data_IF_950879597270
#
_entry.id   IF_950879597270
#
_cell.length_a   1.000
_cell.length_b   1.000
_cell.length_c   1.000
_cell.angle_alpha   90.00
_cell.angle_beta   90.00
_cell.angle_gamma   90.00
#
_symmetry.space_group_name_H-M   'P 1'
#
loop_
_entity.id
_entity.type
_entity.pdbx_description
1 polymer ?
#
# COMPACT_ATOMS: atom_id res chain seq x y z
N UNK A 1 -35.54 -8.65 -20.13
CA UNK A 1 -35.27 -8.68 -21.23
C UNK A 1 -33.81 -8.63 -21.67
N UNK A 2 -33.38 -9.10 -23.07
CA UNK A 2 -31.65 -8.77 -23.37
C UNK A 2 -31.77 -7.45 -24.13
N UNK A 3 -30.49 -6.69 -23.40
CA UNK A 3 -30.28 -5.70 -24.19
C UNK A 3 -28.68 -6.13 -24.86
N UNK A 4 -28.61 -6.29 -25.79
CA UNK A 4 -27.35 -5.90 -26.59
C UNK A 4 -26.83 -4.34 -26.69
N UNK A 5 -25.56 -4.01 -26.01
CA UNK A 5 -25.40 -2.92 -26.21
C UNK A 5 -24.19 -2.95 -27.52
N UNK A 6 -24.22 -2.33 -28.70
CA UNK A 6 -23.20 -2.42 -29.71
C UNK A 6 -22.88 -1.15 -29.81
N UNK A 7 -21.95 -0.68 -29.51
CA UNK A 7 -20.94 0.63 -29.81
C UNK A 7 -19.89 0.61 -30.97
N UNK A 8 -20.24 1.22 -31.99
CA UNK A 8 -19.45 1.44 -33.12
C UNK A 8 -18.14 1.85 -33.36
N UNK A 9 -16.87 1.41 -33.58
CA UNK A 9 -15.79 1.87 -33.60
C UNK A 9 -16.03 3.72 -34.25
N UNK A 10 -14.76 4.23 -34.02
CA UNK A 10 -14.88 5.96 -34.14
C UNK A 10 -14.21 6.22 -35.81
N UNK A 11 -14.52 7.29 -36.39
CA UNK A 11 -13.60 7.57 -37.31
C UNK A 11 -12.06 7.33 -37.54
N UNK A 12 -11.19 6.89 -38.67
CA UNK A 12 -9.89 7.85 -38.22
C UNK A 12 -10.01 9.12 -39.00
N UNK A 13 -8.93 9.67 -38.58
CA UNK A 13 -8.15 11.01 -39.48
C UNK A 13 -7.32 11.08 -39.76
N UNK A 14 -7.00 10.66 -41.53
CA UNK A 14 -5.58 10.78 -41.85
C UNK A 14 -4.48 12.04 -41.49
N UNK A 15 -3.99 11.87 -41.11
CA UNK A 15 -2.80 13.28 -41.13
C UNK A 15 -1.66 12.79 -41.86
N UNK A 16 -1.57 13.15 -43.03
CA UNK A 16 -0.42 13.46 -43.87
C UNK A 16 0.54 14.40 -43.77
N UNK A 17 1.93 13.78 -43.49
CA UNK A 17 3.00 14.18 -43.37
C UNK A 17 4.22 13.52 -44.25
N UNK A 18 5.14 14.42 -44.75
CA UNK A 18 6.16 13.81 -45.66
C UNK A 18 7.03 13.79 -45.57
N UNK A 19 7.54 12.57 -45.35
CA UNK A 19 9.24 12.50 -45.19
C UNK A 19 10.69 13.02 -44.28
N UNK A 20 11.00 11.49 -43.93
CA UNK A 20 12.20 11.18 -43.69
C UNK A 20 12.25 9.90 -43.74
N UNK A 21 13.35 9.35 -44.32
CA UNK A 21 13.43 7.68 -44.25
C UNK A 21 13.70 7.17 -43.23
N UNK A 22 13.56 6.83 -42.27
CA UNK A 22 14.30 6.08 -40.82
C UNK A 22 13.43 4.72 -41.21
N UNK A 23 14.28 3.41 -41.24
CA UNK A 23 13.67 2.38 -41.19
C UNK A 23 13.11 1.79 -40.16
N UNK A 24 12.10 1.63 -39.81
CA UNK A 24 10.63 1.33 -38.44
C UNK A 24 11.13 -0.31 -39.13
N UNK A 25 11.60 -0.54 -37.65
CA UNK A 25 11.90 -1.90 -37.16
C UNK A 25 10.10 -2.04 -36.87
N UNK A 26 9.05 -3.47 -37.59
CA UNK A 26 8.18 -3.71 -37.37
C UNK A 26 8.12 -3.87 -35.72
N UNK A 27 7.17 -3.38 -35.29
CA UNK A 27 7.06 -3.78 -33.82
C UNK A 27 6.02 -5.15 -33.86
N UNK A 28 6.78 -6.10 -33.41
CA UNK A 28 6.03 -6.81 -33.23
C UNK A 28 5.32 -7.10 -32.22
N UNK A 29 3.98 -7.16 -32.51
CA UNK A 29 2.87 -7.05 -31.88
C UNK A 29 2.65 -7.89 -30.98
N UNK A 30 2.00 -6.89 -29.87
CA UNK A 30 2.02 -7.67 -28.05
C UNK A 30 1.06 -8.60 -28.07
N UNK A 31 1.40 -9.87 -27.57
CA UNK A 31 0.16 -10.82 -27.25
C UNK A 31 -1.09 -9.98 -26.18
N UNK A 32 -2.05 -10.82 -26.32
CA UNK A 32 -2.98 -10.33 -25.47
C UNK A 32 -3.44 -12.02 -24.86
N UNK A 33 -4.03 -12.06 -23.57
CA UNK A 33 -4.87 -12.98 -22.92
C UNK A 33 -6.11 -13.44 -24.19
N UNK A 34 -6.07 -14.84 -24.14
CA UNK A 34 -7.43 -15.26 -24.98
C UNK A 34 -8.06 -16.21 -23.40
N UNK A 35 -9.31 -16.13 -22.92
CA UNK A 35 -10.09 -16.82 -21.76
C UNK A 35 -11.32 -17.05 -21.95
N UNK A 36 -11.34 -18.60 -22.20
CA UNK A 36 -12.72 -19.19 -22.07
C UNK A 36 -13.92 -18.02 -21.34
N UNK A 37 -14.73 -17.75 -22.48
CA UNK A 37 -15.81 -17.07 -21.36
C UNK A 37 -17.08 -17.75 -20.78
N UNK A 38 -16.91 -17.75 -19.47
CA UNK A 38 -17.49 -17.68 -18.19
C UNK A 38 -19.00 -17.63 -18.08
N UNK A 39 -20.06 -18.39 -18.99
CA UNK A 39 -21.25 -18.66 -18.70
C UNK A 39 -22.12 -19.02 -17.51
N UNK A 40 -23.26 -18.39 -16.64
CA UNK A 40 -23.87 -19.16 -15.99
C UNK A 40 -24.93 -19.56 -16.23
N UNK A 41 -24.61 -20.53 -16.23
CA UNK A 41 -26.59 -21.16 -17.64
C UNK A 41 -27.76 -22.05 -15.95
N UNK A 42 -27.28 -21.46 -14.90
CA UNK A 42 -28.04 -22.05 -14.38
C UNK A 42 -29.20 -21.19 -13.65
N UNK A 43 -30.01 -21.08 -12.99
CA UNK A 43 -31.24 -19.99 -12.23
C UNK A 43 -30.16 -19.70 -11.01
N UNK A 44 -30.02 -18.53 -11.19
CA UNK A 44 -29.12 -17.82 -9.97
C UNK A 44 -30.43 -17.36 -8.96
N UNK A 45 -29.71 -17.61 -7.86
CA UNK A 45 -30.86 -17.21 -6.44
C UNK A 45 -30.65 -15.39 -6.55
N UNK A 46 -31.63 -14.69 -5.80
CA UNK A 46 -31.58 -13.27 -5.68
C UNK A 46 -30.62 -13.03 -5.29
N UNK A 47 -30.34 -13.56 -4.01
CA UNK A 47 -29.80 -13.22 -2.84
C UNK A 47 -27.94 -13.76 -3.20
N UNK A 48 -27.80 -14.48 -4.52
CA UNK A 48 -26.34 -14.65 -5.03
C UNK A 48 -26.16 -13.56 -6.03
N UNK A 49 -27.11 -12.67 -6.42
CA UNK A 49 -26.60 -12.18 -8.24
C UNK A 49 -25.58 -11.16 -7.85
N UNK A 50 -25.48 -10.53 -6.76
CA UNK A 50 -24.49 -9.25 -6.59
C UNK A 50 -23.05 -9.81 -6.42
N UNK A 51 -23.32 -11.11 -5.88
CA UNK A 51 -22.04 -11.85 -5.78
C UNK A 51 -21.56 -12.99 -6.67
N UNK A 52 -22.10 -13.03 -7.78
CA UNK A 52 -21.92 -13.85 -9.28
C UNK A 52 -21.54 -12.43 -9.76
N UNK A 53 -22.30 -11.34 -10.28
CA UNK A 53 -21.96 -10.21 -10.84
C UNK A 53 -20.46 -9.71 -10.61
N UNK A 54 -20.39 -9.79 -9.20
CA UNK A 54 -18.79 -9.13 -8.97
C UNK A 54 -17.94 -10.18 -9.17
N UNK A 55 -17.88 -11.16 -8.81
CA UNK A 55 -17.00 -12.48 -9.68
C UNK A 55 -16.92 -12.69 -11.08
N UNK A 56 -18.21 -12.20 -11.85
CA UNK A 56 -17.66 -12.24 -13.30
C UNK A 56 -17.26 -11.09 -13.55
N UNK A 57 -17.26 -10.06 -12.92
CA UNK A 57 -16.50 -8.39 -13.00
C UNK A 57 -14.99 -8.79 -12.74
N UNK A 58 -14.38 -9.75 -11.90
CA UNK A 58 -13.34 -10.33 -11.36
C UNK A 58 -12.83 -10.72 -12.60
N UNK A 59 -13.07 -11.56 -12.92
CA UNK A 59 -12.90 -12.44 -13.88
C UNK A 59 -12.34 -11.72 -15.23
N UNK A 60 -13.20 -10.77 -15.62
CA UNK A 60 -12.77 -9.40 -16.48
C UNK A 60 -11.47 -8.69 -16.02
N UNK A 61 -11.49 -8.31 -14.71
CA UNK A 61 -10.65 -7.42 -13.83
C UNK A 61 -9.41 -8.65 -14.22
N UNK A 62 -9.31 -10.00 -13.88
CA UNK A 62 -8.32 -10.99 -14.41
C UNK A 62 -7.43 -10.57 -15.91
N UNK A 63 -8.42 -11.16 -16.36
CA UNK A 63 -7.84 -10.53 -18.15
C UNK A 63 -6.61 -9.80 -18.49
N UNK A 64 -7.54 -8.31 -17.95
CA UNK A 64 -6.88 -7.13 -17.97
C UNK A 64 -5.54 -6.79 -17.04
N UNK A 65 -5.40 -7.65 -15.90
CA UNK A 65 -4.46 -7.62 -15.70
C UNK A 65 -3.20 -8.65 -16.21
N UNK A 66 -3.78 -9.66 -16.48
CA UNK A 66 -2.86 -10.48 -17.44
C UNK A 66 -2.52 -9.80 -18.46
N UNK A 67 -2.90 -9.69 -19.42
CA UNK A 67 -2.65 -8.15 -21.11
C UNK A 67 -1.66 -7.11 -20.05
N UNK A 68 -2.24 -6.33 -19.13
CA UNK A 68 -1.21 -5.24 -18.66
C UNK A 68 0.16 -5.85 -18.55
N UNK A 69 0.42 -7.18 -17.71
CA UNK A 69 1.47 -7.64 -17.68
C UNK A 69 2.25 -8.16 -18.53
N UNK A 70 1.81 -8.72 -19.61
CA UNK A 70 2.38 -9.38 -20.88
C UNK A 70 2.80 -8.14 -21.67
N UNK A 71 2.00 -6.71 -21.98
CA UNK A 71 2.81 -5.13 -22.36
C UNK A 71 3.84 -4.85 -21.63
N UNK A 72 4.05 -5.06 -20.13
CA UNK A 72 4.79 -4.51 -19.61
C UNK A 72 6.37 -5.40 -19.54
N UNK A 73 6.10 -6.76 -20.02
CA UNK A 73 6.98 -7.66 -19.89
C UNK A 73 8.04 -8.53 -21.42
N UNK A 74 7.14 -8.02 -22.29
CA UNK A 74 8.14 -7.89 -23.47
C UNK A 74 9.66 -7.51 -23.60
N UNK A 75 10.22 -8.72 -24.77
CA UNK A 75 11.59 -8.99 -24.13
C UNK A 75 12.43 -9.57 -23.19
N UNK A 76 11.67 -9.97 -22.08
CA UNK A 76 12.11 -9.70 -20.78
C UNK A 76 11.58 -11.29 -20.36
N UNK A 77 12.31 -12.27 -19.31
CA UNK A 77 12.39 -13.23 -18.28
C UNK A 77 12.53 -14.46 -19.30
N UNK A 78 12.38 -14.42 -20.55
CA UNK A 78 13.20 -16.01 -21.21
C UNK A 78 11.93 -16.39 -21.80
N UNK A 79 12.35 -17.71 -22.86
CA UNK A 79 11.52 -18.37 -23.12
C UNK A 79 10.80 -19.39 -21.65
N UNK A 80 9.52 -18.96 -21.90
CA UNK A 80 8.31 -19.71 -20.41
C UNK A 80 7.94 -18.38 -19.63
N UNK A 81 8.08 -17.38 -19.98
CA UNK A 81 7.84 -16.13 -19.02
C UNK A 81 6.34 -15.91 -18.54
N UNK A 82 5.89 -15.63 -19.92
CA UNK A 82 4.75 -15.17 -19.70
C UNK A 82 3.56 -16.80 -19.56
N UNK A 83 3.50 -17.85 -19.88
CA UNK A 83 3.37 -19.19 -19.23
C UNK A 83 3.54 -19.51 -17.72
N UNK A 84 4.61 -19.39 -16.92
CA UNK A 84 4.88 -19.12 -15.68
C UNK A 84 4.23 -18.57 -14.94
N UNK A 85 4.58 -17.18 -15.31
CA UNK A 85 4.32 -15.97 -14.29
C UNK A 85 3.24 -15.43 -15.09
N UNK A 86 2.25 -15.36 -15.85
CA UNK A 86 1.11 -14.41 -16.48
C UNK A 86 -0.15 -15.57 -16.38
N UNK A 87 0.32 -16.49 -17.35
CA UNK A 87 -0.93 -17.63 -17.52
C UNK A 87 -1.30 -18.81 -16.76
N UNK A 88 -0.31 -19.18 -15.27
CA UNK A 88 -0.07 -20.03 -14.71
C UNK A 88 -1.14 -19.41 -13.19
N UNK A 89 -0.70 -18.11 -12.71
CA UNK A 89 -1.54 -17.64 -11.94
C UNK A 89 -2.61 -16.88 -12.02
N UNK A 90 -2.81 -16.36 -13.58
CA UNK A 90 -4.38 -16.09 -14.23
C UNK A 90 -5.53 -17.59 -14.07
N UNK A 91 -4.55 -18.95 -14.40
CA UNK A 91 -5.42 -19.68 -14.21
C UNK A 91 -6.15 -19.85 -12.67
N UNK A 92 -5.21 -20.06 -11.60
CA UNK A 92 -5.36 -20.16 -10.11
C UNK A 92 -6.49 -19.04 -9.60
N UNK A 93 -6.19 -17.55 -10.36
CA UNK A 93 -7.15 -16.38 -10.03
C UNK A 93 -8.37 -16.73 -10.88
N UNK A 94 -8.64 -16.99 -11.73
CA UNK A 94 -9.96 -17.52 -12.29
C UNK A 94 -10.38 -19.15 -11.99
N UNK A 95 -9.77 -20.26 -11.29
CA UNK A 95 -10.19 -21.20 -10.95
C UNK A 95 -10.84 -20.71 -9.53
N UNK A 96 -9.93 -20.13 -8.54
CA UNK A 96 -10.73 -19.36 -7.44
C UNK A 96 -12.14 -18.45 -7.64
N UNK A 97 -12.47 -17.63 -8.81
CA UNK A 97 -13.53 -17.06 -8.52
C UNK A 97 -14.44 -17.63 -9.55
N UNK A 98 -14.47 -18.65 -10.24
CA UNK A 98 -15.43 -19.61 -10.77
C UNK A 98 -15.87 -20.50 -9.23
N UNK A 99 -15.05 -20.97 -8.65
CA UNK A 99 -15.54 -21.33 -7.57
C UNK A 99 -16.65 -20.79 -6.49
N UNK A 100 -15.84 -19.27 -6.00
CA UNK A 100 -16.80 -18.50 -5.73
C UNK A 100 -18.38 -18.25 -6.39
N UNK A 101 -18.41 -18.53 -7.54
CA UNK A 101 -19.46 -18.25 -8.23
C UNK A 101 -20.52 -19.92 -8.12
N UNK A 102 -19.82 -20.74 -8.03
CA UNK A 102 -20.45 -21.82 -7.51
C UNK A 102 -21.06 -22.21 -6.39
N UNK A 103 -20.03 -21.46 -5.71
CA UNK A 103 -20.13 -21.55 -3.70
C UNK A 103 -21.65 -20.73 -3.48
N UNK A 104 -21.65 -19.41 -4.17
CA UNK A 104 -22.62 -18.45 -4.11
C UNK A 104 -23.88 -19.32 -4.21
N UNK A 105 -23.79 -19.50 -5.69
CA UNK A 105 -25.41 -20.12 -5.81
C UNK A 105 -25.53 -21.43 -5.05
N UNK A 106 -24.74 -22.60 -4.41
CA UNK A 106 -24.90 -23.53 -4.00
C UNK A 106 -25.44 -23.24 -2.60
N UNK A 107 -25.43 -22.01 -2.10
CA UNK A 107 -25.69 -21.54 -0.52
C UNK A 107 -27.78 -21.98 -0.67
N UNK A 108 -28.10 -21.09 -1.56
CA UNK A 108 -29.67 -21.24 -1.83
C UNK A 108 -29.94 -22.07 -3.25
N UNK A 109 -29.49 -22.94 -3.70
CA UNK A 109 -29.91 -23.48 -4.98
C UNK A 109 -28.76 -25.30 -4.99
N UNK A 110 -28.59 -26.13 -5.83
CA UNK A 110 -27.85 -26.98 -6.60
C UNK A 110 -26.93 -26.10 -6.75
N UNK A 111 -25.53 -27.09 -5.93
CA UNK A 111 -24.49 -26.08 -7.00
C UNK A 111 -23.99 -26.57 -8.15
N UNK A 112 -23.93 -25.48 -9.33
CA UNK A 112 -23.74 -25.72 -10.53
C UNK A 112 -22.16 -26.35 -10.69
N UNK A 113 -21.97 -27.26 -11.45
CA UNK A 113 -20.47 -27.28 -11.89
C UNK A 113 -20.69 -26.84 -13.28
N UNK A 114 -19.30 -26.01 -13.44
CA UNK A 114 -19.09 -24.75 -14.45
C UNK A 114 -17.71 -25.10 -14.92
N UNK A 115 -17.10 -26.36 -14.50
CA UNK A 115 -15.71 -26.88 -15.42
C UNK A 115 -14.76 -25.99 -15.12
N UNK A 116 -14.79 -24.79 -13.81
CA UNK A 116 -13.58 -24.30 -13.36
C UNK A 116 -12.43 -24.70 -13.78
N UNK A 117 -12.16 -26.22 -14.00
CA UNK A 117 -10.41 -26.87 -14.78
C UNK A 117 -10.71 -26.09 -15.84
N UNK A 118 -11.60 -26.51 -17.00
CA UNK A 118 -11.26 -25.28 -18.11
C UNK A 118 -11.56 -24.53 -18.37
N UNK A 119 -12.93 -24.08 -17.77
CA UNK A 119 -12.65 -22.59 -17.84
C UNK A 119 -11.42 -21.49 -17.21
N UNK A 120 -10.98 -21.78 -16.18
CA UNK A 120 -9.74 -21.35 -15.87
C UNK A 120 -8.93 -20.98 -16.76
N UNK A 121 -8.76 -21.66 -18.11
CA UNK A 121 -7.55 -21.85 -18.21
C UNK A 121 -7.39 -20.99 -20.02
N UNK A 122 -6.21 -20.30 -19.58
CA UNK A 122 -6.18 -19.10 -20.49
C UNK A 122 -4.80 -18.88 -21.89
N UNK A 123 -5.03 -18.91 -22.96
CA UNK A 123 -4.04 -19.02 -23.66
C UNK A 123 -3.68 -17.58 -24.29
N UNK A 124 -2.64 -17.31 -25.49
CA UNK A 124 -2.78 -15.86 -26.48
C UNK A 124 -3.01 -15.87 -27.61
N UNK A 125 -3.26 -14.26 -27.90
CA UNK A 125 -3.68 -14.24 -29.27
C UNK A 125 -2.39 -12.95 -29.65
N UNK A 126 -1.78 -13.33 -30.60
CA UNK A 126 -0.04 -12.48 -30.82
C UNK A 126 -0.26 -10.99 -31.46
N UNK A 127 -1.37 -10.81 -31.60
CA UNK A 127 -1.36 -9.41 -32.17
C UNK A 127 -2.28 -7.78 -32.04
N UNK A 128 -1.80 -7.71 -30.62
CA UNK A 128 -2.09 -6.55 -30.12
C UNK A 128 -1.69 -5.26 -29.67
N UNK A 129 -2.03 -4.18 -30.05
CA UNK A 129 -1.63 -2.63 -30.10
C UNK A 129 -1.33 -2.29 -28.46
N UNK A 130 -0.43 -1.15 -28.41
CA UNK A 130 -0.07 -0.77 -26.42
C UNK A 130 -1.40 0.41 -26.45
N UNK A 131 -1.19 -0.26 -24.61
CA UNK A 131 -1.95 1.68 -24.11
C UNK A 131 -1.44 2.01 -23.32
N UNK A 132 -0.99 2.97 -22.80
CA UNK A 132 -0.50 4.43 -22.37
C UNK A 132 -0.36 4.04 -20.56
N UNK A 133 0.78 4.25 -19.56
CA UNK A 133 1.53 3.79 -18.66
C UNK A 133 1.16 4.24 -17.58
N UNK A 134 1.17 3.69 -16.79
CA UNK A 134 0.94 3.69 -15.24
C UNK A 134 1.75 2.53 -14.30
N UNK A 135 2.59 3.05 -13.23
CA UNK A 135 3.60 1.58 -12.65
C UNK A 135 3.31 1.39 -11.49
N UNK A 136 4.29 0.90 -10.59
CA UNK A 136 4.19 -0.66 -9.86
C UNK A 136 3.66 -0.97 -9.02
N UNK A 137 3.42 -1.94 -8.36
CA UNK A 137 4.10 -3.51 -9.05
C UNK A 137 3.19 -4.39 -7.82
N UNK A 138 2.62 -5.60 -7.86
CA UNK A 138 4.18 -6.64 -7.27
C UNK A 138 3.56 -8.10 -6.85
N UNK A 139 4.12 -8.70 -6.23
CA UNK A 139 3.68 -10.19 -6.10
C UNK A 139 3.62 -10.79 -4.49
N UNK A 140 3.24 -11.72 -3.91
CA UNK A 140 3.06 -12.86 -3.06
C UNK A 140 4.05 -13.02 -2.42
N UNK A 141 4.30 -12.07 -1.29
CA UNK A 141 5.56 -12.62 -0.18
C UNK A 141 5.55 -13.49 0.14
N UNK A 142 6.32 -14.95 0.08
CA UNK A 142 6.38 -15.97 1.58
C UNK A 142 6.97 -17.38 1.17
N UNK A 143 8.28 -17.04 1.19
CA UNK A 143 9.16 -18.29 1.14
C UNK A 143 8.96 -19.99 1.91
N UNK A 144 7.40 -20.11 1.94
CA UNK A 144 6.74 -21.50 2.88
C UNK A 144 6.90 -20.68 4.50
N UNK A 145 6.58 -19.12 4.42
CA UNK A 145 6.81 -19.01 5.74
C UNK A 145 5.51 -18.69 6.09
N UNK A 146 4.09 -19.21 5.47
CA UNK A 146 3.02 -19.41 6.14
C UNK A 146 2.35 -17.83 6.77
N UNK A 147 2.02 -16.96 5.88
CA UNK A 147 1.88 -15.55 6.13
C UNK A 147 0.38 -15.95 6.00
N UNK A 148 -0.16 -14.64 7.14
CA UNK A 148 -1.74 -15.04 7.67
C UNK A 148 -2.74 -14.10 7.04
N UNK A 149 -2.01 -13.17 6.03
CA UNK A 149 -2.83 -12.18 5.01
C UNK A 149 -1.39 -11.50 4.43
N UNK A 150 -1.98 -10.97 3.45
CA UNK A 150 -0.95 -9.93 2.69
C UNK A 150 -2.49 -8.66 2.29
N UNK A 151 -3.17 -9.07 2.15
CA UNK A 151 -3.94 -7.68 1.71
C UNK A 151 -5.54 -7.25 2.44
N UNK A 152 -6.29 -6.63 2.87
CA UNK A 152 -7.80 -6.16 3.30
C UNK A 152 -8.79 -7.61 2.70
N UNK A 153 -8.47 -8.76 1.84
CA UNK A 153 -9.36 -9.02 0.84
C UNK A 153 -10.08 -10.30 2.19
N UNK A 154 -9.47 -10.97 3.14
CA UNK A 154 -9.90 -11.76 4.42
C UNK A 154 -10.55 -11.28 5.30
N UNK A 155 -10.76 -9.32 5.02
CA UNK A 155 -10.82 -9.30 6.72
C UNK A 155 -12.41 -8.51 6.50
N UNK A 156 -12.72 -8.67 7.85
CA UNK A 156 -14.05 -8.06 8.44
C UNK A 156 -14.52 -6.71 9.04
N UNK A 157 -13.33 -6.16 9.10
CA UNK A 157 -13.25 -4.66 9.05
C UNK A 157 -13.76 -3.79 8.02
N UNK A 158 -14.43 -2.90 8.37
CA UNK A 158 -14.58 -1.50 6.98
C UNK A 158 -13.24 -1.41 6.64
N UNK A 159 -13.50 -1.14 5.56
CA UNK A 159 -11.74 -0.24 4.85
C UNK A 159 -11.85 1.42 5.51
N UNK A 160 -10.68 1.59 5.57
CA UNK A 160 -10.23 3.04 5.95
C UNK A 160 -10.69 4.27 5.04
N UNK A 161 -11.83 4.97 5.54
CA UNK A 161 -11.90 6.53 5.13
C UNK A 161 -10.70 7.19 5.23
N UNK A 162 -9.16 7.27 5.55
CA UNK A 162 -8.27 8.20 5.69
C UNK A 162 -8.13 8.87 6.76
N UNK A 163 -9.01 8.63 7.99
CA UNK A 163 -9.19 9.21 9.54
C UNK A 163 -8.69 8.60 10.27
N UNK A 164 -8.25 8.89 11.42
CA UNK A 164 -7.62 8.48 12.76
C UNK A 164 -8.72 7.28 13.12
N UNK A 165 -9.40 6.75 12.47
CA UNK A 165 -10.31 5.29 13.46
C UNK A 165 -10.12 4.30 13.23
N UNK A 166 -10.31 3.95 14.76
CA UNK A 166 -10.00 2.24 14.94
C UNK A 166 -10.90 1.57 14.43
N UNK A 167 -10.77 -0.13 14.49
CA UNK A 167 -11.27 -1.70 13.65
C UNK A 167 -11.30 -0.76 11.98
N UNK A 168 -10.38 -0.90 11.72
CA UNK A 168 -10.27 -0.35 9.92
C UNK A 168 -9.27 -1.48 9.24
N UNK A 169 -10.08 -2.02 8.14
CA UNK A 169 -8.50 -2.60 7.24
C UNK A 169 -8.16 -1.32 6.53
N UNK A 170 -6.54 -1.24 7.08
CA UNK A 170 -6.29 -0.26 5.55
C UNK A 170 -5.18 -1.20 4.56
N UNK A 171 -5.52 -0.79 3.19
CA UNK A 171 -5.27 -1.87 2.40
C UNK A 171 -4.19 -0.24 1.53
N UNK A 172 -3.95 0.75 1.52
CA UNK A 172 -2.70 1.50 1.40
C UNK A 172 -1.43 0.14 1.70
N UNK A 173 -0.86 0.23 0.54
CA UNK A 173 0.47 -0.26 0.37
C UNK A 173 1.44 0.12 1.67
N UNK A 174 2.65 -0.91 1.86
CA UNK A 174 3.43 0.07 2.64
C UNK A 174 4.21 0.81 1.96
N UNK A 175 4.59 0.83 0.32
CA UNK A 175 5.09 1.45 -0.32
C UNK A 175 6.49 1.44 -0.52
N UNK A 176 7.33 2.27 -0.54
CA UNK A 176 8.98 2.33 -0.81
C UNK A 176 9.76 2.24 0.51
N UNK A 177 11.19 1.20 0.25
CA UNK A 177 11.88 0.67 1.45
C UNK A 177 13.10 1.32 1.01
N UNK A 178 14.11 2.16 1.56
CA UNK A 178 15.16 2.48 1.93
C UNK A 178 16.37 1.24 2.05
N UNK A 179 17.62 1.36 0.94
CA UNK A 179 18.17 0.55 1.46
C UNK A 179 19.24 0.91 2.63
N UNK A 180 19.81 -0.38 3.63
CA UNK A 180 20.15 0.00 5.20
C UNK A 180 21.02 1.13 5.12
N UNK A 181 21.90 2.20 4.31
CA UNK A 181 22.44 3.04 4.74
C UNK A 181 21.63 4.02 4.60
N UNK A 182 20.33 4.18 4.09
CA UNK A 182 19.71 5.14 4.01
C UNK A 182 18.67 5.21 4.82
N UNK A 183 18.14 4.28 5.73
CA UNK A 183 16.98 4.38 6.57
C UNK A 183 17.19 5.29 7.49
N UNK A 184 16.06 5.94 7.65
CA UNK A 184 15.82 7.03 8.76
C UNK A 184 16.54 6.89 10.22
N UNK A 185 17.45 7.53 10.51
CA UNK A 185 17.35 7.59 12.31
C UNK A 185 17.27 8.70 12.87
N UNK A 186 16.99 8.21 14.52
CA UNK A 186 16.53 9.53 15.19
C UNK A 186 17.15 9.59 16.50
N UNK A 187 17.51 10.87 17.67
CA UNK A 187 18.04 10.66 18.53
C UNK A 187 17.11 11.97 19.47
N UNK A 188 17.26 11.68 20.88
CA UNK A 188 17.00 12.72 21.83
C UNK A 188 18.24 13.29 21.98
N UNK A 189 18.80 14.10 21.42
CA UNK A 189 20.53 14.49 21.90
C UNK A 189 20.44 15.49 22.68
N UNK A 190 19.51 16.34 23.30
CA UNK A 190 19.25 17.13 24.65
C UNK A 190 17.63 16.61 24.89
N UNK A 191 17.63 16.04 26.27
CA UNK A 191 16.50 16.26 27.49
C UNK A 191 16.59 17.40 28.91
N UNK A 192 15.99 17.63 29.75
CA UNK A 192 16.12 18.01 31.17
C UNK A 192 16.21 16.63 31.63
N UNK A 193 16.37 16.29 32.49
CA UNK A 193 16.24 14.96 33.53
C UNK A 193 15.47 15.62 34.15
N UNK A 194 15.24 16.72 34.91
CA UNK A 194 14.11 17.47 35.72
C UNK A 194 13.76 19.25 35.27
N UNK A 195 12.27 19.04 35.79
CA UNK A 195 11.47 20.63 34.97
C UNK A 195 10.60 20.65 36.19
N UNK A 196 10.07 21.74 36.90
CA UNK A 196 8.85 21.91 37.45
C UNK A 196 7.63 21.89 37.05
N UNK A 197 6.70 21.93 37.48
CA UNK A 197 5.11 22.08 37.06
C UNK A 197 4.69 23.31 35.96
N UNK A 198 4.10 23.14 34.64
CA UNK A 198 3.95 24.39 33.58
C UNK A 198 5.34 25.17 33.80
N UNK A 199 6.63 24.16 33.55
CA UNK A 199 7.74 24.95 33.10
C UNK A 199 8.13 24.75 31.69
N UNK A 200 8.94 25.58 31.08
CA UNK A 200 8.52 25.32 29.00
C UNK A 200 10.02 24.34 29.77
N UNK A 201 10.40 23.43 28.74
CA UNK A 201 11.54 22.94 28.19
C UNK A 201 11.95 22.92 27.26
N UNK A 202 13.24 22.58 26.31
CA UNK A 202 13.75 22.21 24.96
C UNK A 202 13.80 20.96 24.78
N UNK A 203 13.66 20.26 24.17
CA UNK A 203 14.12 19.11 23.42
C UNK A 203 14.41 19.15 22.30
N UNK A 204 15.82 18.38 22.24
CA UNK A 204 16.81 18.64 20.76
C UNK A 204 16.65 17.13 20.15
N UNK A 205 15.91 17.02 19.03
CA UNK A 205 15.58 15.88 18.22
C UNK A 205 16.49 15.97 17.48
N UNK A 206 17.32 14.94 16.43
CA UNK A 206 18.37 15.02 15.48
C UNK A 206 17.39 14.19 14.70
N UNK A 207 17.52 13.97 13.80
CA UNK A 207 17.50 13.08 12.42
C UNK A 207 18.29 13.15 11.34
N UNK A 208 18.44 12.03 11.09
CA UNK A 208 19.47 12.08 9.84
C UNK A 208 18.62 10.73 8.94
N UNK A 209 18.77 10.73 7.49
CA UNK A 209 18.11 10.16 6.35
C UNK A 209 16.59 10.38 6.51
N UNK A 210 16.03 11.44 6.85
CA UNK A 210 14.44 11.74 6.71
C UNK A 210 14.93 13.33 5.76
N UNK A 211 13.52 13.34 5.00
CA UNK A 211 13.16 14.27 4.33
C UNK A 211 11.86 15.08 5.20
N UNK A 212 11.99 16.21 5.41
CA UNK A 212 10.63 16.36 6.82
C UNK A 212 9.61 17.26 6.10
N UNK A 213 9.30 16.78 4.92
CA UNK A 213 8.24 17.39 3.49
C UNK A 213 7.36 16.79 3.48
N UNK A 214 6.57 15.67 4.33
CA UNK A 214 4.93 15.60 3.81
C UNK A 214 4.78 14.66 5.29
N UNK A 215 3.67 15.47 5.46
CA UNK A 215 2.38 15.19 6.31
C UNK A 215 1.29 15.71 6.28
N UNK A 216 0.37 14.24 5.89
CA UNK A 216 -0.89 14.16 4.95
C UNK A 216 -2.00 14.53 6.49
N UNK A 217 -2.29 15.98 6.76
CA UNK A 217 -2.89 15.97 8.00
C UNK A 217 -4.50 15.51 8.57
N UNK A 218 -3.81 14.65 9.67
CA UNK A 218 -4.56 13.50 9.82
C UNK A 218 -6.55 13.74 9.89
N UNK A 219 -6.46 14.88 10.53
CA UNK A 219 -8.37 15.39 10.61
C UNK A 219 -8.89 15.71 9.38
N UNK A 220 -7.77 15.78 8.35
CA UNK A 220 -8.13 16.13 7.12
C UNK A 220 -9.03 14.86 5.89
N UNK A 221 -8.55 13.65 6.52
CA UNK A 221 -8.60 11.98 5.91
C UNK A 221 -7.54 11.90 5.76
N UNK A 222 -6.07 12.33 5.84
CA UNK A 222 -4.87 12.36 5.79
C UNK A 222 -3.96 10.96 6.18
N UNK A 223 -4.45 10.54 7.20
CA UNK A 223 -3.64 9.92 8.15
C UNK A 223 -3.45 8.48 7.31
N UNK A 224 -4.47 7.69 6.63
CA UNK A 224 -4.27 6.41 6.19
C UNK A 224 -3.67 6.64 4.62
N UNK A 225 -3.85 7.80 4.04
CA UNK A 225 -4.39 7.24 2.72
C UNK A 225 -2.86 7.34 1.78
N UNK A 226 -1.50 7.26 2.27
CA UNK A 226 -0.50 7.65 1.41
C UNK A 226 0.32 6.40 1.56
N UNK A 227 1.37 5.90 0.83
CA UNK A 227 2.36 5.11 1.34
C UNK A 227 3.64 5.66 1.61
N UNK A 228 4.80 4.62 2.06
CA UNK A 228 6.07 5.49 2.50
C UNK A 228 6.73 5.58 0.58
N UNK A 229 7.50 6.80 0.41
CA UNK A 229 8.06 7.21 -0.92
C UNK A 229 9.18 7.55 -0.74
N UNK A 230 10.13 7.31 -1.48
CA UNK A 230 11.48 7.86 -1.43
C UNK A 230 11.92 9.19 -1.92
N UNK A 231 13.14 9.87 -2.11
CA UNK A 231 13.73 11.08 -2.65
C UNK A 231 15.42 10.49 -2.84
N UNK A 232 15.70 10.37 -3.57
CA UNK A 232 17.29 10.51 -4.09
C UNK A 232 17.46 9.01 -2.49
N UNK A 233 16.56 8.29 -2.80
CA UNK A 233 16.97 6.88 -1.83
C UNK A 233 16.36 7.44 -0.85
N UNK A 234 16.25 8.62 0.00
CA UNK A 234 16.08 9.13 1.46
C UNK A 234 14.04 8.63 1.91
N UNK A 235 13.44 8.45 2.68
CA UNK A 235 12.23 8.71 2.92
C UNK A 235 11.69 10.27 2.81
N UNK A 236 10.77 10.24 2.71
CA UNK A 236 9.68 10.91 2.55
C UNK A 236 8.87 11.82 4.05
N UNK A 237 8.56 12.07 4.59
CA UNK A 237 7.43 11.91 5.75
C UNK A 237 7.79 13.42 6.99
N UNK A 238 7.92 13.15 7.95
CA UNK A 238 7.83 14.20 9.55
C UNK A 238 8.58 13.07 10.31
N UNK A 239 8.80 13.97 11.89
CA UNK A 239 8.65 12.74 12.82
C UNK A 239 7.82 14.17 13.90
N UNK A 240 7.04 13.00 15.20
CA UNK A 240 6.34 13.21 16.34
C UNK A 240 7.21 13.58 17.16
N UNK A 241 7.12 14.25 18.03
CA UNK A 241 7.34 14.20 19.68
C UNK A 241 6.27 14.36 20.30
N UNK A 242 6.05 13.62 21.84
CA UNK A 242 4.95 13.53 22.46
C UNK A 242 5.70 13.12 24.30
N UNK A 243 5.14 14.04 24.71
CA UNK A 243 5.57 13.48 26.10
C UNK A 243 4.15 12.93 27.17
N UNK A 244 4.32 12.03 27.42
CA UNK A 244 3.01 11.59 28.53
C UNK A 244 3.84 11.23 29.98
N UNK A 245 2.87 11.06 30.47
CA UNK A 245 3.00 10.87 31.96
C UNK A 245 2.99 9.03 31.89
N UNK A 246 3.45 8.46 33.05
CA UNK A 246 4.11 6.89 33.34
C UNK A 246 3.52 6.61 34.69
N UNK A 247 2.59 6.10 35.10
CA UNK A 247 2.07 5.11 36.15
C UNK A 247 2.59 4.71 36.56
N UNK A 248 3.63 3.75 35.60
CA UNK A 248 4.64 2.73 36.16
C UNK A 248 5.00 2.70 35.59
N UNK A 249 6.75 2.55 35.50
CA UNK A 249 8.19 2.76 35.26
C UNK A 249 8.51 1.41 34.95
N UNK A 250 7.50 -0.01 35.64
CA UNK A 250 7.80 -1.57 35.29
C UNK A 250 7.16 -1.95 34.23
N UNK A 251 6.28 -1.55 33.65
CA UNK A 251 4.74 -2.16 33.15
C UNK A 251 4.68 -1.00 31.51
N UNK A 252 4.15 -2.09 30.68
CA UNK A 252 3.71 -1.00 29.61
C UNK A 252 2.57 -0.12 29.86
N UNK A 253 2.66 1.19 29.70
CA UNK A 253 1.30 2.18 30.04
C UNK A 253 0.38 1.88 29.03
N UNK A 254 -1.01 2.59 29.23
CA UNK A 254 -2.30 2.31 28.22
C UNK A 254 -1.76 3.28 27.49
N UNK A 255 -2.40 3.00 26.36
CA UNK A 255 -2.29 3.88 24.93
C UNK A 255 -3.42 4.63 24.80
N UNK A 256 -4.49 4.86 25.91
CA UNK A 256 -4.97 6.34 26.19
C UNK A 256 -4.28 7.04 27.71
N UNK A 257 -4.47 8.12 28.53
CA UNK A 257 -5.52 8.89 27.39
C UNK A 257 -4.63 9.59 26.15
N UNK A 258 -4.88 11.12 25.45
CA UNK A 258 -4.09 11.40 24.84
C UNK A 258 -2.31 11.91 25.50
N UNK A 259 -1.58 12.35 24.79
CA UNK A 259 -0.55 12.82 25.68
C UNK A 259 -0.70 14.27 26.27
N UNK A 260 -0.17 14.69 27.40
CA UNK A 260 0.30 15.94 27.79
C UNK A 260 1.01 17.42 27.22
N UNK A 261 1.42 16.12 25.46
CA UNK A 261 2.16 17.12 24.89
C UNK A 261 2.54 16.50 23.97
N UNK A 262 2.24 17.03 22.40
CA UNK A 262 2.38 16.23 21.11
C UNK A 262 2.60 17.11 20.27
N UNK A 263 3.41 17.18 18.93
CA UNK A 263 3.58 17.91 17.90
C UNK A 263 4.04 17.09 17.16
N UNK A 264 3.88 17.35 15.97
CA UNK A 264 4.15 17.03 14.41
C UNK A 264 5.01 17.62 13.95
N UNK A 265 6.18 17.50 13.35
CA UNK A 265 7.25 18.33 12.67
C UNK A 265 7.62 17.52 11.22
N UNK A 266 6.87 18.84 10.31
CA UNK A 266 6.99 18.97 9.04
C UNK A 266 7.26 20.50 8.56
N UNK A 267 8.81 20.84 8.53
CA UNK A 267 9.71 21.67 8.55
C UNK A 267 10.09 22.21 6.94
N UNK A 268 10.11 21.26 6.34
CA UNK A 268 10.45 21.17 4.73
C UNK A 268 12.20 21.52 4.86
N UNK A 269 12.56 20.38 5.45
CA UNK A 269 14.17 20.20 5.78
C UNK A 269 14.37 18.92 6.03
N UNK A 270 15.85 18.72 6.45
CA UNK A 270 16.11 17.04 6.53
C UNK A 270 17.04 16.48 5.13
N UNK A 271 17.21 15.37 5.04
CA UNK A 271 18.36 15.15 4.17
C UNK A 271 19.14 13.71 4.97
N UNK A 272 20.21 13.60 3.70
CA UNK A 272 21.44 12.34 4.35
C UNK A 272 22.23 12.51 5.45
N UNK A 273 22.04 14.04 5.81
CA UNK A 273 23.09 14.36 6.43
C UNK A 273 22.45 14.46 8.29
N UNK A 274 23.06 14.62 9.61
CA UNK A 274 22.63 14.80 10.68
C UNK A 274 21.66 16.32 10.72
N UNK A 275 20.66 16.40 10.89
CA UNK A 275 20.24 17.45 11.00
C UNK A 275 19.46 18.05 12.73
N UNK A 276 19.00 18.95 13.21
CA UNK A 276 18.58 18.68 14.73
C UNK A 276 17.33 20.05 14.99
N UNK A 277 16.49 19.37 15.43
CA UNK A 277 15.17 20.66 15.56
C UNK A 277 14.93 20.41 16.98
N UNK A 278 14.82 21.64 17.40
CA UNK A 278 14.28 22.10 18.87
C UNK A 278 13.20 22.41 19.17
N UNK A 279 12.60 20.94 20.10
CA UNK A 279 11.29 21.19 19.98
C UNK A 279 10.75 21.67 21.88
N UNK A 280 9.98 22.81 21.41
CA UNK A 280 9.67 23.42 22.36
C UNK A 280 8.43 23.00 23.61
N UNK A 281 8.60 22.25 24.32
CA UNK A 281 7.57 21.58 25.56
C UNK A 281 7.32 23.25 26.53
N UNK A 282 5.86 23.55 26.29
CA UNK A 282 5.29 24.61 27.09
C UNK A 282 5.42 24.33 28.65
N UNK A 283 4.97 23.13 28.94
CA UNK A 283 5.41 22.97 30.40
C UNK A 283 4.44 21.37 30.42
N UNK A 284 4.31 20.94 31.71
CA UNK A 284 3.38 19.96 32.22
C UNK A 284 3.04 20.17 33.37
N UNK A 285 1.72 19.65 33.45
CA UNK A 285 0.79 20.39 34.46
C UNK A 285 0.45 18.92 35.81
N UNK A 286 0.97 18.03 34.88
CA UNK A 286 0.92 16.92 36.54
C UNK A 286 2.76 16.82 37.08
N UNK A 287 2.37 16.73 38.26
CA UNK A 287 4.02 15.61 38.78
C UNK A 287 4.35 14.64 38.48
N UNK A 288 5.06 14.17 38.13
CA UNK A 288 5.33 12.50 38.59
C UNK A 288 6.77 11.93 37.05
N UNK A 289 6.90 11.22 36.43
CA UNK A 289 7.81 10.89 35.81
C UNK A 289 7.00 10.82 34.20
N UNK A 290 7.31 11.19 33.31
CA UNK A 290 7.41 11.37 31.87
C UNK A 290 8.04 10.71 30.88
N UNK A 291 7.20 9.72 29.97
CA UNK A 291 8.25 9.34 29.01
C UNK A 291 7.97 10.72 28.03
N UNK A 292 9.24 11.10 27.05
CA UNK A 292 9.19 11.80 26.41
C UNK A 292 9.45 11.07 25.11
N UNK A 293 8.86 10.79 24.21
CA UNK A 293 9.60 10.45 22.98
C UNK A 293 9.21 11.37 22.02
N UNK A 294 10.03 10.71 20.97
CA UNK A 294 10.31 11.31 19.25
C UNK A 294 10.62 9.97 18.45
N UNK A 295 9.53 10.25 17.27
CA UNK A 295 9.86 8.98 16.19
C UNK A 295 9.37 9.68 14.81
N UNK A 296 10.01 9.07 14.17
CA UNK A 296 10.23 9.44 12.46
C UNK A 296 8.48 8.79 11.99
N UNK A 297 8.08 9.72 11.30
CA UNK A 297 6.55 9.19 10.15
C UNK A 297 7.08 9.13 8.52
N UNK A 298 7.14 8.16 8.10
CA UNK A 298 6.84 8.16 6.73
C UNK A 298 5.22 9.29 6.04
N UNK A 299 4.85 9.46 4.64
CA UNK A 299 3.75 10.23 4.58
C UNK A 299 2.77 9.09 5.43
N UNK A 300 2.41 7.98 5.24
CA UNK A 300 1.54 7.38 6.25
C UNK A 300 1.51 7.20 7.82
N UNK A 301 2.53 8.13 8.16
CA UNK A 301 2.72 8.13 9.78
C UNK A 301 2.93 6.80 10.49
N UNK A 302 3.15 5.77 9.84
CA UNK A 302 3.76 4.56 10.39
C UNK A 302 5.36 5.21 10.61
N UNK A 303 6.11 4.43 11.29
CA UNK A 303 7.42 4.63 11.53
C UNK A 303 8.26 4.24 10.35
N UNK A 304 9.03 4.88 9.48
CA UNK A 304 9.80 4.28 8.48
C UNK A 304 10.14 3.10 8.48
N UNK A 305 9.63 1.69 7.17
CA UNK A 305 10.26 0.73 7.30
C UNK A 305 11.77 0.51 6.74
N UNK A 306 12.14 -0.65 7.74
CA UNK A 306 13.51 -0.49 7.14
C UNK A 306 14.09 -1.87 6.50
N UNK A 307 14.84 -2.04 5.71
CA UNK A 307 15.48 -3.26 5.05
C UNK A 307 15.49 -4.22 5.94
N UNK A 308 16.14 -4.15 6.64
CA UNK A 308 16.24 -5.66 8.25
C UNK A 308 15.67 -5.53 9.36
N UNK A 309 14.98 -6.25 9.99
CA UNK A 309 14.68 -6.69 11.46
C UNK A 309 15.65 -6.36 12.54
N UNK A 310 16.78 -6.13 12.40
CA UNK A 310 17.73 -6.20 13.06
C UNK A 310 18.79 -4.42 13.30
N UNK A 311 18.15 -4.17 12.82
CA UNK A 311 17.98 -2.70 12.76
C UNK A 311 17.32 -1.66 13.81
N UNK A 312 18.48 -0.75 14.78
CA UNK A 312 17.17 0.20 15.29
C UNK A 312 16.43 1.18 14.65
N UNK A 313 15.15 1.22 15.07
CA UNK A 313 14.23 2.24 14.39
C UNK A 313 14.29 3.86 14.10
N UNK A 314 13.90 4.39 13.39
CA UNK A 314 14.14 5.66 14.13
C UNK A 314 12.81 6.43 14.99
N UNK A 315 13.35 5.85 16.28
CA UNK A 315 12.76 6.02 17.86
C UNK A 315 13.44 6.16 19.04
N UNK A 316 13.50 7.41 19.35
CA UNK A 316 14.19 7.63 20.94
C UNK A 316 13.01 7.83 22.08
N UNK A 317 13.26 7.77 23.43
CA UNK A 317 12.77 8.18 24.63
C UNK A 317 13.30 8.37 25.84
N UNK A 318 13.58 9.68 26.21
CA UNK A 318 13.65 9.88 27.65
C UNK A 318 12.57 9.99 28.59
N UNK A 319 13.50 10.42 29.89
CA UNK A 319 12.59 10.15 31.38
C UNK A 319 13.01 11.56 31.85
N UNK A 320 11.65 12.69 31.79
CA UNK A 320 11.42 13.99 32.40
C UNK A 320 10.86 13.99 33.68
N UNK A 321 11.36 14.08 34.96
CA UNK A 321 10.50 14.46 36.48
C UNK A 321 10.00 15.67 36.22
N UNK A 322 8.78 16.16 36.34
CA UNK A 322 7.83 16.71 37.01
C UNK A 322 7.94 16.87 38.10
N UNK A 323 8.03 17.87 38.86
CA UNK A 323 8.25 18.21 40.72
C UNK A 323 7.40 19.96 40.87
#
# INVERSE_FOLDING_TARGET
>A
MRRKLVITAGLAVTMVSAGIGIASAAEAAVPTVNCPQVTVNVNVPAQAQAEVDNNLRLLDQQINEANNRIAATVGQGGAGFIQNAILGPLKDKRFAAINRIETAISRNAARPDLKAETLATCTLNENGAAPVVTTPAAAEPGNNLGILTNTCDTSNLAPHDGFQIGNRCVSTEFGEVGAAANNSTLLITRAPGQVRRNQPFTLQVSTRNLIRDRFLAAGQGGYYVESSVLQNGLVRGHFHTACRILDSQNQAPAPEPVPAFFVATEDNKGGAQADTVSIQVPGLAQAGTFQCSAWAGDGSHRIPMMERANQTPALDSVRVRVR
#
